data_IF_557428699817
#
_entry.id   IF_557428699817
#
_cell.length_a   1.000
_cell.length_b   1.000
_cell.length_c   1.000
_cell.angle_alpha   90.00
_cell.angle_beta   90.00
_cell.angle_gamma   90.00
#
_symmetry.space_group_name_H-M   'P 1'
#
loop_
_entity.id
_entity.type
_entity.pdbx_description
1 polymer ?
#
# COMPACT_ATOMS: atom_id res chain seq x y z
N UNK A 1 -7.29 -9.54 -13.14
CA UNK A 1 -7.34 -10.74 -13.51
C UNK A 1 -7.94 -11.83 -13.12
N UNK A 2 -8.94 -13.01 -13.71
CA UNK A 2 -9.21 -14.12 -12.76
C UNK A 2 -8.66 -15.25 -13.25
N UNK A 3 -7.81 -16.00 -12.65
CA UNK A 3 -7.31 -17.55 -12.54
C UNK A 3 -7.91 -18.79 -11.87
N UNK A 4 -8.02 -19.84 -12.97
CA UNK A 4 -8.78 -20.74 -12.11
C UNK A 4 -7.96 -21.83 -11.48
N UNK A 5 -6.54 -21.78 -11.76
CA UNK A 5 -5.49 -22.46 -10.98
C UNK A 5 -4.32 -21.83 -10.60
N UNK A 6 -4.12 -20.16 -10.77
CA UNK A 6 -3.36 -19.44 -10.34
C UNK A 6 -1.73 -19.89 -11.83
N UNK A 7 -2.50 -20.27 -12.95
CA UNK A 7 -1.01 -20.46 -13.60
C UNK A 7 -2.28 -19.82 -14.95
N UNK A 8 -3.44 -19.92 -15.20
CA UNK A 8 -3.66 -19.64 -16.55
C UNK A 8 -4.98 -18.06 -16.02
N UNK A 9 -4.77 -17.06 -16.13
CA UNK A 9 -5.16 -15.70 -16.28
C UNK A 9 -6.16 -15.35 -17.81
N UNK A 10 -7.20 -14.75 -16.92
CA UNK A 10 -8.17 -13.79 -17.86
C UNK A 10 -8.41 -12.44 -17.35
N UNK A 11 -8.44 -11.26 -18.27
CA UNK A 11 -8.45 -10.08 -17.82
C UNK A 11 -10.49 -9.88 -17.65
N UNK A 12 -10.61 -9.63 -16.13
CA UNK A 12 -11.63 -9.29 -16.04
C UNK A 12 -12.17 -7.80 -16.04
N UNK A 13 -11.37 -6.84 -15.01
CA UNK A 13 -11.76 -5.73 -15.22
C UNK A 13 -10.86 -4.87 -15.27
N UNK A 14 -10.48 -3.55 -15.22
CA UNK A 14 -9.56 -2.62 -14.54
C UNK A 14 -9.83 -1.37 -13.27
N UNK A 15 -9.12 -1.84 -12.24
CA UNK A 15 -9.39 -0.99 -10.97
C UNK A 15 -9.45 0.68 -11.22
N UNK A 16 -8.74 1.56 -12.14
CA UNK A 16 -8.43 2.75 -12.54
C UNK A 16 -8.15 2.60 -13.77
N UNK A 17 -9.14 3.95 -14.27
CA UNK A 17 -8.49 4.19 -15.84
C UNK A 17 -7.37 4.79 -15.64
N UNK A 18 -7.07 4.33 -16.99
CA UNK A 18 -5.61 4.39 -17.31
C UNK A 18 -4.86 5.76 -17.49
N UNK A 19 -6.05 6.62 -17.81
CA UNK A 19 -5.25 8.43 -17.36
C UNK A 19 -5.33 8.74 -15.52
N UNK A 20 -5.85 8.16 -14.83
CA UNK A 20 -5.01 8.05 -13.29
C UNK A 20 -3.65 7.41 -13.25
N UNK A 21 -3.27 6.80 -13.99
CA UNK A 21 -1.93 6.32 -14.05
C UNK A 21 -1.27 5.57 -12.70
N UNK A 22 -2.30 4.62 -12.29
CA UNK A 22 -2.22 3.39 -10.84
C UNK A 22 -1.47 2.39 -11.52
N UNK A 23 -0.24 2.39 -10.31
CA UNK A 23 0.72 0.95 -10.80
C UNK A 23 0.81 -0.43 -9.20
N UNK A 24 0.79 0.68 -7.87
CA UNK A 24 1.04 -0.11 -6.62
C UNK A 24 -0.42 -0.25 -6.21
N UNK A 25 -0.80 -1.67 -5.87
CA UNK A 25 -1.91 -2.05 -5.44
C UNK A 25 -2.23 -3.15 -4.47
N UNK A 26 -3.17 -2.84 -3.44
CA UNK A 26 -2.99 -3.66 -2.21
C UNK A 26 -5.34 -3.84 -2.13
N UNK A 27 -5.66 -5.32 -1.89
CA UNK A 27 -6.78 -5.88 -1.82
C UNK A 27 -7.26 -5.79 -0.23
N UNK A 28 -8.61 -5.64 -0.16
CA UNK A 28 -9.33 -5.89 1.54
C UNK A 28 -10.44 -6.43 0.90
N UNK A 29 -10.80 -7.52 1.45
CA UNK A 29 -12.61 -7.08 1.82
C UNK A 29 -12.99 -6.85 3.16
N UNK A 30 -14.24 -6.34 2.87
CA UNK A 30 -14.78 -5.50 3.77
C UNK A 30 -16.19 -5.65 3.45
N UNK A 31 -17.14 -6.36 4.62
CA UNK A 31 -18.66 -6.19 4.71
C UNK A 31 -19.02 -6.78 3.23
N UNK A 32 -18.49 -7.85 2.55
CA UNK A 32 -18.43 -8.84 1.80
C UNK A 32 -18.10 -7.80 0.31
N UNK A 33 -17.56 -6.82 0.36
CA UNK A 33 -16.74 -6.26 -0.65
C UNK A 33 -15.75 -5.52 -1.08
N UNK A 34 -15.17 -5.86 -2.01
CA UNK A 34 -13.72 -6.43 -2.24
C UNK A 34 -13.32 -4.81 -2.65
N UNK A 35 -12.33 -4.17 -2.22
CA UNK A 35 -12.01 -3.01 -2.25
C UNK A 35 -10.44 -3.21 -2.52
N UNK A 36 -9.92 -1.91 -3.21
CA UNK A 36 -8.34 -1.59 -3.93
C UNK A 36 -7.96 -0.50 -3.38
N UNK A 37 -7.15 -0.71 -2.87
CA UNK A 37 -6.31 0.70 -2.27
C UNK A 37 -4.67 0.99 -3.07
N UNK A 38 -5.01 2.08 -4.43
CA UNK A 38 -4.37 2.21 -5.44
C UNK A 38 -3.22 3.38 -4.71
N UNK A 39 -2.07 3.00 -5.29
CA UNK A 39 -0.77 3.96 -5.45
C UNK A 39 -1.28 4.82 -6.88
N UNK A 40 -1.23 6.15 -7.38
CA UNK A 40 -0.87 6.84 -8.14
C UNK A 40 0.19 7.25 -8.61
N UNK A 41 0.40 7.96 -9.78
CA UNK A 41 1.36 8.86 -10.52
C UNK A 41 0.29 10.21 -10.50
N UNK A 42 1.72 10.80 -11.75
CA UNK A 42 0.99 12.28 -12.02
C UNK A 42 -0.45 12.55 -12.34
N UNK A 43 -0.89 11.42 -13.27
CA UNK A 43 -2.54 11.01 -13.77
C UNK A 43 -3.16 11.37 -12.32
N UNK A 44 -3.42 10.30 -11.23
CA UNK A 44 -3.62 10.69 -10.06
C UNK A 44 -3.44 11.61 -9.06
N UNK A 45 -2.57 12.46 -9.19
CA UNK A 45 -2.06 13.62 -8.35
C UNK A 45 -1.09 12.83 -7.42
N UNK A 46 -0.20 11.98 -7.18
CA UNK A 46 0.41 10.98 -6.56
C UNK A 46 -0.71 10.62 -5.25
N UNK A 47 -1.96 10.82 -5.26
CA UNK A 47 -2.86 10.81 -4.16
C UNK A 47 -3.34 9.00 -4.37
N UNK A 48 -3.34 8.49 -3.13
CA UNK A 48 -3.74 7.11 -3.21
C UNK A 48 -5.50 7.19 -3.56
N UNK A 49 -5.82 6.08 -4.63
CA UNK A 49 -7.47 5.99 -4.64
C UNK A 49 -7.84 4.72 -3.83
N UNK A 50 -8.90 4.94 -3.20
CA UNK A 50 -10.02 3.65 -2.85
C UNK A 50 -10.94 3.62 -3.85
N UNK A 51 -10.71 2.22 -4.33
CA UNK A 51 -12.04 1.83 -5.29
C UNK A 51 -12.83 0.14 -4.80
N UNK A 52 -13.70 0.95 -4.69
CA UNK A 52 -14.90 -0.67 -4.40
C UNK A 52 -15.35 -1.19 -5.22
N UNK A 53 -15.28 -2.51 -5.83
CA UNK A 53 -15.88 -3.55 -6.29
C UNK A 53 -17.67 -3.59 -6.62
N UNK A 54 -18.03 -3.44 -7.74
CA UNK A 54 -19.55 -3.48 -7.81
C UNK A 54 -20.09 -4.34 -9.25
N UNK A 55 -19.95 -5.99 -8.23
CA UNK A 55 -20.32 -7.01 -8.90
C UNK A 55 -21.25 -7.14 -10.23
N UNK A 56 -22.68 -6.07 -9.93
CA UNK A 56 -23.47 -6.39 -11.05
C UNK A 56 -23.40 -5.32 -12.05
N UNK A 57 -21.98 -4.53 -12.53
CA UNK A 57 -21.67 -3.82 -13.04
C UNK A 57 -20.41 -4.41 -14.03
N UNK A 58 -19.77 -5.20 -12.72
CA UNK A 58 -18.21 -6.44 -13.27
C UNK A 58 -17.08 -4.45 -14.09
N UNK A 59 -17.28 -3.72 -12.56
CA UNK A 59 -16.65 -2.22 -12.74
C UNK A 59 -16.33 -1.50 -11.28
N UNK A 60 -15.57 -1.07 -11.16
CA UNK A 60 -14.81 -0.36 -10.37
C UNK A 60 -15.72 1.24 -9.94
N UNK A 61 -15.83 1.52 -8.35
CA UNK A 61 -15.95 2.75 -8.56
C UNK A 61 -14.97 3.19 -7.32
N UNK A 62 -14.20 4.62 -8.17
CA UNK A 62 -12.94 4.84 -7.11
C UNK A 62 -13.23 6.39 -6.78
N UNK A 63 -12.24 6.71 -6.01
CA UNK A 63 -12.18 8.12 -5.48
C UNK A 63 -10.81 8.03 -4.81
N UNK A 64 -10.37 9.59 -4.87
CA UNK A 64 -9.10 10.00 -4.49
C UNK A 64 -8.95 9.90 -2.64
N UNK A 65 -8.04 9.16 -1.86
CA UNK A 65 -7.82 9.27 -0.98
C UNK A 65 -7.77 11.26 0.06
N UNK A 66 -7.10 12.12 -1.29
CA UNK A 66 -6.93 13.31 -0.70
C UNK A 66 -5.46 13.39 -0.30
N UNK A 67 -4.45 11.93 0.33
CA UNK A 67 -3.41 12.02 0.76
C UNK A 67 -2.60 11.03 -0.30
N UNK A 68 -1.40 11.19 0.17
CA UNK A 68 -0.22 10.42 -0.86
C UNK A 68 0.08 9.39 0.37
N UNK A 69 -0.18 7.94 -0.37
CA UNK A 69 0.10 7.18 0.54
C UNK A 69 0.79 6.04 -0.78
N UNK A 70 2.10 5.59 -0.42
CA UNK A 70 2.99 5.08 -1.59
C UNK A 70 2.82 3.75 -0.99
N UNK A 71 2.75 2.74 -1.90
CA UNK A 71 2.87 1.24 -1.71
C UNK A 71 2.37 0.79 -0.26
N UNK A 72 0.97 0.97 -0.50
CA UNK A 72 -0.14 0.51 0.72
C UNK A 72 0.24 -0.42 0.84
N UNK A 73 0.04 -1.07 2.23
CA UNK A 73 -0.57 -2.23 2.99
C UNK A 73 -1.59 -2.03 3.72
N UNK A 74 -2.66 -3.17 3.52
CA UNK A 74 -4.00 -3.07 4.37
C UNK A 74 -4.38 -4.25 4.76
N UNK A 75 -4.55 -4.20 6.12
CA UNK A 75 -5.17 -5.36 7.13
C UNK A 75 -6.34 -4.89 8.02
N UNK A 76 -7.21 -5.88 8.73
CA UNK A 76 -7.74 -5.46 9.61
C UNK A 76 -7.15 -6.03 10.94
N UNK A 77 -7.16 -4.64 11.91
CA UNK A 77 -7.06 -4.71 13.66
C UNK A 77 -8.29 -4.35 14.23
N UNK A 78 -9.11 -5.82 14.67
CA UNK A 78 -10.10 -5.69 15.55
C UNK A 78 -11.59 -4.96 14.09
N UNK A 79 -12.09 -4.18 14.93
CA UNK A 79 -13.09 -3.50 13.76
C UNK A 79 -13.18 -2.26 12.67
N UNK A 80 -11.01 -2.13 13.20
CA UNK A 80 -11.01 -1.36 11.99
C UNK A 80 -10.19 -1.63 11.04
N UNK A 81 -10.35 -0.83 9.92
CA UNK A 81 -9.33 -1.12 8.80
C UNK A 81 -7.98 -0.36 9.06
N UNK A 82 -6.55 -0.85 8.92
CA UNK A 82 -5.53 0.13 8.97
C UNK A 82 -4.78 -0.25 7.56
N UNK A 83 -4.48 0.96 7.17
CA UNK A 83 -3.76 1.29 6.04
C UNK A 83 -2.37 1.65 6.46
N UNK A 84 -1.81 1.09 5.77
CA UNK A 84 0.21 1.42 6.15
C UNK A 84 0.85 1.64 4.65
N UNK A 85 2.11 2.65 4.53
CA UNK A 85 2.38 2.38 3.16
C UNK A 85 3.63 4.16 3.58
N UNK A 86 4.29 4.17 2.43
CA UNK A 86 5.08 5.42 3.03
C UNK A 86 4.73 6.92 2.59
N UNK A 87 4.44 7.36 3.50
CA UNK A 87 3.66 9.00 3.54
C UNK A 87 4.96 10.18 3.08
N UNK A 88 4.51 10.56 2.12
CA UNK A 88 5.69 11.21 1.44
C UNK A 88 6.12 12.58 2.05
N UNK A 89 5.98 12.82 3.33
CA UNK A 89 6.02 14.25 4.56
C UNK A 89 5.45 13.42 5.57
N UNK A 90 6.20 12.87 6.69
CA UNK A 90 6.31 13.00 8.14
C UNK A 90 6.48 11.22 8.90
N UNK A 91 7.63 11.59 9.73
CA UNK A 91 7.53 10.16 10.32
C UNK A 91 6.44 9.88 10.83
N UNK A 92 6.29 8.47 11.29
CA UNK A 92 5.74 7.68 12.85
C UNK A 92 6.40 6.24 12.67
N UNK A 93 7.13 5.75 11.70
CA UNK A 93 8.06 4.32 11.66
C UNK A 93 9.17 4.33 11.04
N UNK A 94 10.41 3.85 11.15
CA UNK A 94 11.25 3.21 10.20
C UNK A 94 11.14 4.35 8.83
N UNK A 95 10.30 4.91 9.18
CA UNK A 95 10.13 6.12 7.73
C UNK A 95 11.19 7.28 7.30
N UNK A 96 12.87 6.88 7.78
CA UNK A 96 13.64 7.63 6.63
C UNK A 96 14.43 7.31 5.96
N UNK A 97 14.44 8.21 4.57
CA UNK A 97 14.99 7.42 3.80
C UNK A 97 14.06 6.85 2.27
N UNK A 98 14.89 6.18 1.54
CA UNK A 98 14.16 5.08 0.92
C UNK A 98 13.82 3.92 1.49
N UNK A 99 12.30 3.77 2.01
CA UNK A 99 11.30 2.63 2.92
C UNK A 99 10.27 2.47 2.27
N UNK A 100 9.83 1.44 2.28
CA UNK A 100 8.64 1.03 1.54
C UNK A 100 8.27 -0.29 1.41
N UNK A 101 7.36 -0.92 0.99
CA UNK A 101 6.78 -2.37 0.81
C UNK A 101 6.49 -3.27 1.76
N UNK A 102 5.62 -2.32 3.27
CA UNK A 102 4.93 -3.07 4.29
C UNK A 102 4.28 -4.55 3.94
N UNK A 103 5.21 -5.70 4.96
CA UNK A 103 4.21 -6.80 4.59
C UNK A 103 4.00 -6.66 6.42
N UNK A 104 2.48 -7.00 6.59
CA UNK A 104 1.70 -7.51 8.00
C UNK A 104 1.24 -8.86 7.82
N UNK A 105 1.43 -9.11 9.37
CA UNK A 105 0.67 -10.55 9.81
C UNK A 105 0.76 -10.39 11.33
N UNK A 106 -0.66 -11.05 11.54
CA UNK A 106 -0.73 -10.96 13.26
C UNK A 106 -0.23 -12.20 13.41
N UNK A 107 0.52 -11.74 14.72
CA UNK A 107 1.02 -12.59 15.65
C UNK A 107 0.61 -12.85 17.26
N UNK A 108 0.03 -13.52 17.57
CA UNK A 108 -1.27 -13.36 18.89
C UNK A 108 -1.72 -12.07 19.25
N UNK A 109 -1.08 -11.16 19.87
CA UNK A 109 -1.79 -10.02 20.08
C UNK A 109 -1.10 -8.82 19.97
N UNK A 110 -0.27 -9.17 19.10
CA UNK A 110 0.76 -8.24 18.36
C UNK A 110 0.67 -8.36 16.58
N UNK A 111 1.06 -7.24 15.62
CA UNK A 111 1.10 -7.08 14.30
C UNK A 111 2.36 -7.08 14.14
N UNK A 112 3.26 -7.84 13.67
CA UNK A 112 4.48 -7.60 13.08
C UNK A 112 4.56 -7.15 11.60
N UNK A 113 5.47 -6.05 11.63
CA UNK A 113 5.34 -5.41 10.40
C UNK A 113 6.94 -5.62 9.93
N UNK A 114 7.41 -5.68 8.65
CA UNK A 114 8.00 -5.85 7.58
C UNK A 114 8.14 -4.37 6.73
N UNK A 115 9.57 -3.90 6.77
CA UNK A 115 9.38 -3.36 5.76
C UNK A 115 11.08 -3.27 5.29
N UNK A 116 11.45 -2.93 4.16
CA UNK A 116 12.73 -2.24 3.58
C UNK A 116 13.42 -0.67 4.32
N UNK A 117 13.77 -0.60 4.87
CA UNK A 117 14.28 1.21 5.05
C UNK A 117 15.95 1.41 5.10
N UNK A 118 15.89 2.83 4.69
CA UNK A 118 16.88 3.34 5.10
C UNK A 118 17.25 4.37 6.62
N UNK A 119 16.45 4.41 7.35
CA UNK A 119 16.70 5.26 8.39
C UNK A 119 17.89 4.30 9.56
N UNK A 120 18.50 3.70 9.34
CA UNK A 120 19.47 3.37 10.06
C UNK A 120 21.13 4.41 8.88
N UNK A 121 20.47 4.13 7.77
CA UNK A 121 22.02 4.34 6.84
C UNK A 121 21.46 5.74 6.30
N UNK A 122 21.42 7.04 6.90
CA UNK A 122 20.68 8.08 6.43
C UNK A 122 21.77 9.30 6.53
N UNK A 123 23.28 8.88 5.99
CA UNK A 123 23.52 9.95 5.65
C UNK A 123 22.78 11.12 4.68
N UNK A 124 23.65 12.80 4.56
CA UNK A 124 22.87 13.45 4.18
C UNK A 124 22.64 13.29 2.60
N UNK A 125 21.71 13.44 1.70
CA UNK A 125 21.58 13.37 0.78
C UNK A 125 22.09 14.76 -0.04
N UNK A 126 23.02 14.67 -0.49
CA UNK A 126 24.29 15.78 -1.01
C UNK A 126 23.87 16.34 -2.16
N UNK A 127 23.14 15.20 -3.09
CA UNK A 127 22.84 15.43 -4.86
C UNK A 127 21.75 14.52 -4.81
N UNK A 128 20.97 14.80 -5.78
CA UNK A 128 19.99 13.90 -6.66
C UNK A 128 20.42 12.51 -7.35
N UNK A 129 20.83 11.49 -7.08
CA UNK A 129 21.54 9.78 -7.36
C UNK A 129 22.29 9.73 -6.44
N UNK A 130 22.66 10.38 -5.24
CA UNK A 130 23.47 9.63 -3.69
C UNK A 130 22.56 8.84 -2.81
N UNK A 131 21.40 8.35 -3.82
CA UNK A 131 20.57 7.29 -3.16
C UNK A 131 21.08 5.67 -3.09
N UNK A 132 21.49 5.54 -2.09
CA UNK A 132 21.85 3.64 -2.25
C UNK A 132 20.62 3.59 -2.06
N UNK A 133 20.56 2.20 -2.88
CA UNK A 133 19.25 1.42 -3.04
C UNK A 133 19.41 0.57 -1.10
N UNK A 134 18.69 0.17 -0.79
CA UNK A 134 17.77 -0.43 0.73
C UNK A 134 18.76 -1.29 0.84
N UNK A 135 19.72 -1.49 2.33
CA UNK A 135 20.79 -2.18 2.79
C UNK A 135 19.63 -3.38 3.80
N UNK A 136 18.62 -3.13 4.20
CA UNK A 136 18.21 -3.65 4.95
C UNK A 136 17.00 -3.91 5.52
N UNK A 137 16.28 -5.17 5.58
CA UNK A 137 14.51 -5.26 6.09
C UNK A 137 14.56 -5.33 7.77
N UNK A 138 13.77 -4.44 7.65
CA UNK A 138 13.53 -4.32 9.41
C UNK A 138 12.30 -4.62 9.88
N UNK A 139 11.91 -5.37 11.00
CA UNK A 139 10.82 -5.61 11.53
C UNK A 139 10.45 -4.68 12.88
N UNK A 140 9.09 -4.50 12.88
CA UNK A 140 8.31 -3.09 14.01
C UNK A 140 7.22 -4.38 14.07
N UNK A 141 7.04 -3.96 15.63
CA UNK A 141 6.06 -4.77 16.57
C UNK A 141 5.25 -3.90 16.79
N UNK A 142 3.88 -4.09 16.22
CA UNK A 142 2.88 -3.10 17.26
C UNK A 142 1.65 -4.03 17.76
N UNK A 143 1.05 -3.07 19.15
CA UNK A 143 0.04 -3.52 19.53
C UNK A 143 -1.18 -2.39 19.56
N UNK A 144 -2.26 -2.69 18.93
CA UNK A 144 -3.45 -1.60 19.28
C UNK A 144 -4.23 -1.91 20.23
N UNK A 145 -3.89 -1.07 21.32
CA UNK A 145 -5.10 -1.45 22.35
C UNK A 145 -6.72 -1.20 22.06
N UNK A 146 -6.93 -2.68 23.11
CA UNK A 146 -8.20 -2.68 22.70
C UNK A 146 -9.32 -1.83 23.47
#
# INVERSE_FOLDING_TARGET
MQGVDGRHWERTSTILDYGIDGNETELLVENDTLMAFSRTEAGGNHEMYISSYVPRKNRWESLSSGRIIQAPCVFKAGNRIMIMGRYCLQMELLSAGDSSYTGVVQYGNEYVISDYSMHEYYPEIKRPGDWNTPCDIYLSRIRFGG
#
